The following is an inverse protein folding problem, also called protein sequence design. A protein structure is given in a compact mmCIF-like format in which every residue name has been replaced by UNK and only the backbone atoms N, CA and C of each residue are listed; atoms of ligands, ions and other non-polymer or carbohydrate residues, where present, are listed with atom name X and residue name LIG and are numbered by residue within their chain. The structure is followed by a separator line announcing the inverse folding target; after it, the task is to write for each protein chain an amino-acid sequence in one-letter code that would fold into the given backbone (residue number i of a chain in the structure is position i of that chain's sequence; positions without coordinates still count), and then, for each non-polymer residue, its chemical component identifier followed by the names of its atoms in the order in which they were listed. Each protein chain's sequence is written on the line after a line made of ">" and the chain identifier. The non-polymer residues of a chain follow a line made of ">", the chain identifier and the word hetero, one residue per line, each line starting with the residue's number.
data_IF_630240768110
#
_entry.id   IF_630240768110
#
_cell.length_a   1.000
_cell.length_b   1.000
_cell.length_c   1.000
_cell.angle_alpha   90.00
_cell.angle_beta   90.00
_cell.angle_gamma   90.00
#
_symmetry.space_group_name_H-M   'P 1'
#
loop_
_entity.id
_entity.type
_entity.pdbx_description
1 polymer ?
#
# COMPACT_ATOMS: atom_id res chain seq x y z
N UNK A 1 3.67 -2.92 -9.37
CA UNK A 1 3.15 -2.21 -10.00
C UNK A 1 2.27 -1.08 -8.68
N UNK A 2 2.07 -0.13 -8.92
CA UNK A 2 0.98 0.63 -8.41
C UNK A 2 -0.21 1.85 -9.20
N UNK A 3 -1.54 2.16 -8.64
CA UNK A 3 -2.26 3.15 -8.71
C UNK A 3 -2.31 4.72 -8.19
N UNK A 4 -1.82 4.72 -6.98
CA UNK A 4 -1.48 5.84 -6.60
C UNK A 4 -1.09 7.12 -7.17
N UNK A 5 -1.73 8.02 -6.07
CA UNK A 5 -1.09 9.45 -6.63
C UNK A 5 -1.05 10.09 -8.00
N UNK A 6 0.33 10.32 -8.36
CA UNK A 6 0.70 10.83 -9.67
C UNK A 6 0.75 9.82 -11.17
N UNK A 7 -0.30 10.18 -11.95
CA UNK A 7 -0.51 9.17 -13.13
C UNK A 7 0.53 9.12 -14.04
N UNK A 8 1.14 10.76 -14.36
CA UNK A 8 2.31 10.70 -15.14
C UNK A 8 4.17 10.97 -14.71
N UNK A 9 4.36 9.45 -14.31
CA UNK A 9 5.78 9.19 -14.12
C UNK A 9 6.64 9.84 -15.38
N UNK A 10 7.73 10.08 -14.80
CA UNK A 10 8.89 10.72 -15.91
C UNK A 10 9.90 10.30 -15.23
N UNK A 11 10.97 9.75 -16.37
CA UNK A 11 13.04 9.66 -15.99
C UNK A 11 13.31 10.68 -15.62
N UNK A 12 14.50 10.72 -15.17
CA UNK A 12 15.19 11.59 -14.57
C UNK A 12 15.17 12.50 -13.57
N UNK A 13 15.45 13.52 -12.84
CA UNK A 13 15.52 14.12 -11.54
C UNK A 13 14.28 14.46 -10.94
N UNK A 14 13.98 13.26 -9.81
CA UNK A 14 12.25 13.81 -8.88
C UNK A 14 12.11 15.28 -8.77
N UNK A 15 11.18 15.54 -8.71
CA UNK A 15 10.44 17.26 -8.14
C UNK A 15 10.69 17.32 -7.12
N UNK A 16 11.13 18.46 -6.57
CA UNK A 16 11.35 18.40 -5.09
C UNK A 16 10.01 18.42 -4.86
N UNK A 17 9.92 18.05 -3.28
CA UNK A 17 8.55 17.88 -2.80
C UNK A 17 7.64 19.01 -2.39
N UNK A 18 6.48 19.34 -2.62
CA UNK A 18 5.88 20.41 -2.50
C UNK A 18 5.23 20.03 -0.74
N UNK A 19 5.85 21.36 -0.46
CA UNK A 19 5.91 21.58 1.01
C UNK A 19 4.26 21.51 1.92
N UNK A 20 4.16 21.09 2.85
CA UNK A 20 2.65 20.57 3.24
C UNK A 20 1.86 19.83 2.70
N UNK A 21 2.35 19.06 1.67
CA UNK A 21 1.45 18.36 0.93
C UNK A 21 1.85 17.25 1.04
N UNK A 22 0.60 15.96 1.29
CA UNK A 22 0.49 14.72 1.45
C UNK A 22 1.02 13.51 0.51
N UNK A 23 1.63 12.68 0.38
CA UNK A 23 2.24 12.46 -0.75
C UNK A 23 2.66 12.64 -2.04
N UNK A 24 3.69 14.16 -1.27
CA UNK A 24 3.79 14.26 -2.31
C UNK A 24 4.91 14.05 -3.60
N UNK A 25 4.80 14.10 -4.96
CA UNK A 25 5.28 13.62 -5.82
C UNK A 25 5.27 12.20 -5.81
N UNK A 26 4.31 11.42 -5.06
CA UNK A 26 4.24 9.76 -5.32
C UNK A 26 3.60 9.49 -6.94
N UNK A 27 4.56 8.36 -7.46
CA UNK A 27 4.16 7.93 -8.62
C UNK A 27 3.34 6.99 -8.92
N UNK A 28 2.36 6.51 -9.53
CA UNK A 28 2.00 5.54 -9.98
C UNK A 28 2.63 4.86 -10.87
N UNK A 29 3.05 3.65 -11.00
CA UNK A 29 3.43 2.31 -12.02
C UNK A 29 2.75 1.19 -12.30
N UNK A 30 2.63 1.61 -14.04
CA UNK A 30 3.81 2.05 -14.90
C UNK A 30 3.29 3.29 -15.56
N UNK A 31 2.53 3.84 -14.51
CA UNK A 31 1.00 5.16 -15.18
C UNK A 31 0.39 5.05 -15.98
N UNK A 32 -0.56 5.74 -16.18
CA UNK A 32 -1.59 5.71 -16.78
C UNK A 32 -1.68 5.72 -18.69
N UNK A 33 -0.05 6.02 -18.91
CA UNK A 33 -0.22 6.45 -20.68
C UNK A 33 0.35 4.81 -20.74
N UNK A 34 1.37 4.09 -20.04
CA UNK A 34 1.54 2.85 -19.88
C UNK A 34 0.92 1.83 -20.14
N UNK A 35 -0.03 2.53 -18.58
CA UNK A 35 -1.26 1.05 -18.25
C UNK A 35 -2.15 0.93 -19.97
N UNK A 36 -2.67 2.37 -20.10
CA UNK A 36 -3.40 2.30 -21.46
C UNK A 36 -2.53 1.55 -22.99
N UNK A 37 -1.49 1.93 -22.87
CA UNK A 37 -0.96 1.07 -24.43
C UNK A 37 -0.32 -0.18 -23.97
N UNK A 38 -1.22 -1.00 -24.93
CA UNK A 38 -1.07 -2.93 -24.74
C UNK A 38 0.23 -2.96 -25.65
N UNK A 39 0.86 -1.97 -26.28
CA UNK A 39 2.12 -2.06 -27.35
C UNK A 39 3.10 -2.02 -26.09
N UNK A 40 2.98 -1.73 -24.82
CA UNK A 40 3.94 -1.97 -23.88
C UNK A 40 3.80 -2.35 -22.99
N UNK A 41 2.98 -3.81 -22.96
CA UNK A 41 3.13 -5.21 -22.30
C UNK A 41 4.48 -6.14 -22.05
N UNK A 42 4.79 -6.28 -22.95
CA UNK A 42 6.03 -6.90 -23.32
C UNK A 42 7.64 -6.59 -22.77
N UNK A 43 7.49 -5.07 -22.46
CA UNK A 43 8.15 -4.40 -21.66
C UNK A 43 8.27 -4.63 -19.98
N UNK A 44 6.71 -4.60 -19.69
CA UNK A 44 6.42 -4.55 -18.31
C UNK A 44 6.17 -6.07 -18.06
N UNK A 45 6.00 -7.01 -18.61
CA UNK A 45 6.57 -8.41 -18.31
C UNK A 45 8.07 -8.59 -18.10
N UNK A 46 8.68 -7.59 -18.93
CA UNK A 46 10.06 -8.09 -19.32
C UNK A 46 10.49 -7.52 -17.54
N UNK A 47 10.41 -6.48 -17.41
CA UNK A 47 10.45 -5.98 -15.82
C UNK A 47 10.06 -6.76 -14.68
N UNK A 48 9.12 -7.56 -14.53
CA UNK A 48 8.82 -8.23 -13.78
C UNK A 48 9.34 -9.58 -13.81
N UNK A 49 9.56 -10.39 -14.35
CA UNK A 49 10.41 -11.37 -14.85
C UNK A 49 11.87 -11.13 -14.66
N UNK A 50 12.47 -10.59 -14.87
CA UNK A 50 13.76 -9.64 -14.67
C UNK A 50 13.87 -9.88 -13.06
N UNK A 51 13.29 -8.74 -12.39
CA UNK A 51 13.11 -8.73 -11.25
C UNK A 51 13.46 -10.37 -10.39
N UNK A 52 12.27 -10.88 -10.43
CA UNK A 52 11.89 -11.83 -9.91
C UNK A 52 12.64 -13.10 -10.74
N UNK A 53 13.39 -13.45 -11.28
CA UNK A 53 14.25 -14.13 -11.77
C UNK A 53 15.51 -13.84 -10.97
N UNK A 54 16.50 -12.64 -10.86
CA UNK A 54 17.21 -12.33 -10.46
C UNK A 54 17.27 -12.67 -8.77
N UNK A 55 15.95 -12.33 -8.37
CA UNK A 55 16.37 -12.93 -6.93
C UNK A 55 14.91 -13.62 -6.00
N UNK A 56 14.65 -14.60 -7.07
CA UNK A 56 13.48 -15.26 -6.27
C UNK A 56 13.99 -16.90 -5.60
N UNK A 57 15.04 -16.76 -5.74
CA UNK A 57 15.52 -17.89 -4.86
C UNK A 57 16.38 -16.89 -3.45
N UNK A 58 16.35 -15.64 -3.09
CA UNK A 58 16.90 -15.35 -1.99
C UNK A 58 16.18 -15.20 -0.69
N UNK A 59 16.58 -15.55 -0.22
CA UNK A 59 15.98 -15.99 1.42
C UNK A 59 15.42 -15.20 1.94
N UNK A 60 15.90 -13.75 1.57
CA UNK A 60 15.76 -12.42 2.80
C UNK A 60 14.59 -11.76 2.33
N UNK A 61 14.04 -12.01 0.47
CA UNK A 61 12.55 -11.69 0.16
C UNK A 61 11.36 -13.03 1.11
N UNK A 62 10.82 -12.32 1.93
CA UNK A 62 9.58 -13.21 2.05
C UNK A 62 8.40 -13.03 1.39
N UNK A 63 8.13 -12.21 0.78
CA UNK A 63 6.77 -12.25 0.20
C UNK A 63 7.34 -11.11 -1.81
N UNK A 64 6.24 -11.43 -2.77
CA UNK A 64 6.41 -10.33 -3.62
C UNK A 64 5.05 -9.76 -3.69
N UNK A 65 5.36 -8.36 -3.10
CA UNK A 65 3.75 -7.66 -3.53
C UNK A 65 3.88 -7.17 -5.12
N UNK A 66 2.53 -8.03 -5.47
CA UNK A 66 3.12 -7.83 -7.26
C UNK A 66 2.33 -6.18 -7.59
N UNK A 67 1.20 -5.31 -7.01
CA UNK A 67 0.98 -4.40 -7.53
C UNK A 67 -0.02 -4.03 -6.00
N UNK A 68 0.52 -2.52 -5.89
CA UNK A 68 0.18 -1.54 -4.60
C UNK A 68 -1.61 -0.66 -5.29
N UNK A 69 -1.93 -0.63 -4.14
CA UNK A 69 -3.15 -0.45 -3.78
C UNK A 69 -4.14 -0.42 -5.61
N UNK A 70 -4.58 -1.30 -5.91
CA UNK A 70 -5.09 -1.70 -7.76
C UNK A 70 -6.51 -1.09 -6.89
N UNK A 71 -7.40 -0.24 -8.20
CA UNK A 71 -8.30 -0.14 -8.18
C UNK A 71 -8.67 1.66 -7.24
N UNK A 72 -7.69 1.95 -7.39
CA UNK A 72 -7.35 3.02 -6.31
C UNK A 72 -8.02 4.45 -7.23
N UNK A 73 -9.33 4.33 -7.97
CA UNK A 73 -9.47 5.15 -8.93
C UNK A 73 -10.26 6.68 -8.20
N UNK A 74 -10.54 6.06 -6.73
CA UNK A 74 -11.38 7.13 -6.12
C UNK A 74 -10.68 8.80 -5.07
N UNK A 75 -9.62 8.28 -4.88
CA UNK A 75 -8.79 8.91 -3.78
C UNK A 75 -8.67 10.53 -4.82
N UNK A 76 -8.20 10.27 -5.90
CA UNK A 76 -7.91 11.94 -6.68
C UNK A 76 -9.00 12.53 -7.02
N UNK A 77 -10.56 11.95 -6.90
CA UNK A 77 -11.65 12.23 -6.85
C UNK A 77 -11.93 12.86 -5.71
N UNK A 78 -11.78 11.97 -4.20
CA UNK A 78 -12.22 12.34 -2.93
C UNK A 78 -11.16 13.49 -2.47
N UNK A 79 -10.44 13.68 -3.15
CA UNK A 79 -9.48 14.94 -2.67
C UNK A 79 -9.76 16.32 -3.31
N UNK A 80 -10.94 16.48 -4.38
CA UNK A 80 -11.40 17.66 -4.96
C UNK A 80 -12.03 18.31 -4.18
N UNK A 81 -12.77 19.43 -4.29
CA UNK A 81 -13.75 20.46 -3.55
C UNK A 81 -15.12 20.04 -4.19
N UNK A 82 -16.02 20.44 -4.13
CA UNK A 82 -17.22 20.21 -4.39
C UNK A 82 -17.37 21.82 -6.00
N UNK A 83 -18.20 21.35 -6.73
CA UNK A 83 -19.25 20.72 -7.13
C UNK A 83 -18.33 19.30 -7.68
N UNK A 84 -16.38 19.33 -8.16
CA UNK A 84 -15.69 19.33 -9.23
C UNK A 84 -15.47 17.39 -8.47
N UNK A 85 -15.63 17.11 -6.92
CA UNK A 85 -16.44 15.70 -6.35
C UNK A 85 -16.76 14.78 -7.13
N UNK A 86 -18.27 15.09 -7.20
CA UNK A 86 -19.62 14.74 -7.31
C UNK A 86 -19.16 14.13 -8.54
N UNK A 87 -19.04 15.21 -9.60
CA UNK A 87 -18.63 15.17 -10.93
C UNK A 87 -17.89 13.99 -11.12
N UNK A 88 -16.81 13.72 -10.66
CA UNK A 88 -15.63 13.44 -10.59
C UNK A 88 -16.21 11.72 -10.54
N UNK A 89 -16.75 11.38 -9.23
CA UNK A 89 -17.23 10.07 -8.77
C UNK A 89 -18.17 9.53 -9.58
N UNK A 90 -18.94 10.07 -10.48
CA UNK A 90 -20.33 10.12 -10.95
C UNK A 90 -19.19 8.77 -12.41
N UNK A 91 -18.39 10.05 -13.06
CA UNK A 91 -17.54 9.68 -14.23
C UNK A 91 -16.74 8.47 -14.06
N UNK A 92 -15.96 8.33 -13.20
CA UNK A 92 -15.35 7.38 -12.47
C UNK A 92 -16.42 6.02 -12.13
N UNK A 93 -17.27 6.21 -11.92
CA UNK A 93 -18.61 4.77 -12.19
C UNK A 93 -19.28 4.42 -12.95
N UNK A 94 -19.46 5.71 -14.29
CA UNK A 94 -19.93 5.49 -15.35
C UNK A 94 -18.97 4.89 -16.24
N UNK A 95 -17.25 5.08 -16.13
CA UNK A 95 -15.94 4.23 -16.16
C UNK A 95 -16.02 3.13 -16.29
N UNK A 96 -16.16 2.68 -15.03
CA UNK A 96 -16.56 1.22 -14.23
C UNK A 96 -17.56 0.40 -14.70
N UNK A 97 -18.68 1.13 -15.30
CA UNK A 97 -19.79 0.21 -16.15
C UNK A 97 -19.60 -0.12 -17.54
N UNK A 98 -18.78 0.91 -17.86
CA UNK A 98 -18.67 0.81 -19.52
C UNK A 98 -17.36 0.21 -20.08
N UNK A 99 -16.20 0.66 -19.59
CA UNK A 99 -15.14 0.52 -19.56
C UNK A 99 -14.16 -0.95 -18.99
N UNK A 100 -13.31 -1.49 -19.69
CA UNK A 100 -12.63 -2.77 -19.28
C UNK A 100 -11.68 -1.67 -18.07
N UNK A 101 -11.59 -2.89 -17.10
CA UNK A 101 -10.62 -2.73 -16.18
C UNK A 101 -9.21 -2.99 -16.17
N UNK A 102 -8.71 -2.01 -16.64
CA UNK A 102 -7.18 -2.40 -17.30
C UNK A 102 -6.28 -2.20 -16.08
N UNK A 103 -6.57 -1.89 -15.12
CA UNK A 103 -5.62 -2.37 -13.33
C UNK A 103 -5.85 -3.61 -13.06
N UNK A 104 -7.15 -4.02 -13.19
CA UNK A 104 -7.28 -5.57 -12.96
C UNK A 104 -6.46 -6.49 -14.44
N UNK A 105 -6.74 -6.13 -15.78
CA UNK A 105 -6.16 -6.62 -16.60
C UNK A 105 -4.62 -6.84 -16.43
N UNK A 106 -3.66 -6.05 -16.09
CA UNK A 106 -2.46 -5.54 -15.68
C UNK A 106 -2.19 -6.36 -14.34
N UNK A 107 -3.02 -6.17 -13.61
CA UNK A 107 -2.95 -7.18 -12.27
C UNK A 107 -2.80 -8.91 -12.60
N UNK A 108 -3.84 -9.09 -13.12
CA UNK A 108 -3.75 -10.57 -13.43
C UNK A 108 -2.80 -11.62 -14.61
N UNK A 109 -2.18 -10.54 -15.33
CA UNK A 109 -1.01 -10.45 -16.39
C UNK A 109 0.86 -10.52 -15.49
N UNK A 110 0.56 -9.80 -14.59
CA UNK A 110 1.51 -9.50 -13.61
C UNK A 110 1.47 -10.85 -12.75
N UNK A 111 0.63 -11.21 -12.33
CA UNK A 111 0.43 -12.90 -11.60
C UNK A 111 1.48 -13.74 -12.37
N UNK A 112 0.30 -13.77 -13.34
CA UNK A 112 0.81 -15.07 -14.58
C UNK A 112 2.48 -14.71 -15.02
N UNK A 113 2.79 -13.63 -14.91
CA UNK A 113 4.18 -13.58 -15.50
C UNK A 113 4.71 -14.16 -14.22
N UNK A 114 4.60 -13.19 -13.01
CA UNK A 114 5.65 -13.44 -11.72
C UNK A 114 5.63 -15.14 -11.59
N UNK A 115 4.24 -15.77 -11.43
CA UNK A 115 4.08 -17.31 -11.29
C UNK A 115 5.36 -18.33 -12.50
N UNK A 116 5.26 -17.59 -13.98
CA UNK A 116 5.89 -18.40 -14.85
C UNK A 116 7.47 -18.60 -13.95
N UNK A 117 7.71 -17.52 -13.24
CA UNK A 117 9.30 -17.44 -13.05
C UNK A 117 9.70 -18.65 -11.82
N UNK A 118 8.45 -18.77 -11.21
CA UNK A 118 8.52 -19.57 -9.95
C UNK A 118 9.58 -19.69 -9.23
N UNK A 119 9.17 -18.60 -8.13
CA UNK A 119 9.93 -17.74 -6.87
C UNK A 119 9.43 -18.73 -5.77
N UNK A 120 10.60 -18.99 -4.87
CA UNK A 120 10.29 -19.57 -3.62
C UNK A 120 9.41 -18.93 -2.94
N UNK A 121 9.20 -17.74 -2.66
CA UNK A 121 8.45 -16.62 -2.02
C UNK A 121 6.98 -16.59 -2.57
N UNK A 122 5.91 -16.59 -1.80
CA UNK A 122 4.98 -16.40 -1.64
C UNK A 122 4.38 -14.70 -2.70
N UNK A 123 3.39 -15.01 -3.80
CA UNK A 123 2.66 -13.65 -4.36
C UNK A 123 1.91 -13.10 -3.61
N UNK A 124 1.67 -11.39 -3.62
CA UNK A 124 0.30 -10.63 -3.06
C UNK A 124 0.43 -9.52 -3.80
N UNK A 125 -1.06 -8.92 -3.75
CA UNK A 125 -1.23 -7.97 -4.28
C UNK A 125 -2.48 -7.23 -2.84
N UNK A 126 -2.29 -6.03 -2.56
CA UNK A 126 -3.39 -5.72 -1.06
C UNK A 126 -4.76 -5.87 -1.82
N UNK A 127 -5.46 -6.41 -0.67
CA UNK A 127 -7.06 -5.73 -0.70
C UNK A 127 -7.47 -4.86 0.40
N UNK A 128 -7.55 -3.59 -0.75
CA UNK A 128 -7.61 -2.24 -0.61
C UNK A 128 -9.21 -1.65 -0.41
N UNK A 129 -9.34 -1.82 -1.34
CA UNK A 129 -10.71 -0.89 -2.34
C UNK A 129 -11.95 -2.08 -1.95
N UNK A 130 -13.28 -1.31 -2.08
CA UNK A 130 -14.33 -2.01 -1.82
C UNK A 130 -14.74 -2.39 -3.54
N UNK A 131 -14.24 -3.05 -4.20
CA UNK A 131 -14.47 -3.49 -5.49
C UNK A 131 -14.52 -5.25 -5.52
N UNK A 132 -16.51 -5.90 -5.31
CA UNK A 132 -15.97 -7.15 -5.06
C UNK A 132 -16.07 -8.15 -6.31
N UNK A 133 -15.36 -7.89 -7.47
CA UNK A 133 -14.56 -8.36 -8.67
C UNK A 133 -13.25 -8.20 -8.68
N UNK A 134 -12.31 -7.01 -8.00
CA UNK A 134 -10.95 -7.20 -8.04
C UNK A 134 -10.77 -8.05 -6.68
N UNK A 135 -11.46 -7.85 -5.63
CA UNK A 135 -11.64 -8.57 -4.25
C UNK A 135 -11.26 -10.00 -4.42
N UNK A 136 -12.62 -10.64 -5.35
CA UNK A 136 -12.32 -12.12 -5.61
C UNK A 136 -11.17 -12.67 -5.96
N UNK A 137 -10.75 -11.76 -6.68
CA UNK A 137 -9.88 -12.36 -7.72
C UNK A 137 -8.33 -12.00 -6.87
N UNK A 138 -8.00 -11.21 -5.83
CA UNK A 138 -7.14 -10.97 -5.02
C UNK A 138 -6.78 -11.87 -3.83
N UNK A 139 -8.25 -12.43 -3.25
CA UNK A 139 -8.36 -13.29 -2.62
C UNK A 139 -8.02 -14.89 -3.02
N UNK A 140 -8.13 -14.99 -4.27
CA UNK A 140 -8.42 -16.21 -4.80
C UNK A 140 -6.98 -16.44 -5.40
N UNK A 141 -5.99 -15.08 -5.98
CA UNK A 141 -4.64 -15.74 -6.19
C UNK A 141 -3.27 -15.11 -5.75
N UNK A 142 -4.08 -14.40 -4.79
CA UNK A 142 -2.49 -14.18 -3.59
C UNK A 142 -2.36 -15.90 -2.62
N UNK A 143 -1.14 -15.92 -2.35
CA UNK A 143 -0.51 -16.90 -1.50
C UNK A 143 -0.81 -16.14 0.04
N UNK A 144 -0.67 -15.35 0.36
CA UNK A 144 -0.65 -14.37 1.56
C UNK A 144 -1.99 -13.39 0.84
N UNK A 145 -2.57 -13.31 1.53
CA UNK A 145 -3.88 -11.83 2.20
C UNK A 145 -2.95 -10.91 2.57
N UNK A 146 -2.36 -9.50 1.69
CA UNK A 146 -2.59 -8.43 2.01
C UNK A 146 -3.35 -7.43 2.22
N UNK A 147 -3.17 -6.52 3.00
CA UNK A 147 -4.69 -5.58 3.28
C UNK A 147 -3.74 -4.13 3.80
N UNK A 148 -4.14 -2.83 3.56
CA UNK A 148 -4.30 -1.53 4.44
C UNK A 148 -5.17 -1.35 4.99
N UNK A 149 -5.11 -0.54 5.94
CA UNK A 149 -5.48 -0.01 7.22
C UNK A 149 -5.44 0.76 8.00
N UNK A 150 -6.09 2.11 8.13
CA UNK A 150 -6.07 3.51 8.42
C UNK A 150 -6.57 3.63 9.36
N UNK A 151 -8.02 2.99 10.04
CA UNK A 151 -8.78 2.83 10.66
C UNK A 151 -8.32 3.03 12.32
N UNK A 152 -9.42 3.11 12.70
CA UNK A 152 -8.97 2.62 14.26
C UNK A 152 -9.23 1.47 14.65
N UNK A 153 -8.85 0.44 15.87
CA UNK A 153 -9.30 -1.11 15.74
C UNK A 153 -10.68 -1.84 16.24
N UNK A 154 -11.86 -1.03 16.02
CA UNK A 154 -12.96 -1.52 15.35
C UNK A 154 -12.91 -2.57 13.89
N UNK A 155 -12.13 -1.46 13.25
CA UNK A 155 -12.70 -1.32 12.04
C UNK A 155 -11.54 -2.67 11.50
N UNK A 156 -10.25 -2.61 12.16
CA UNK A 156 -9.27 -3.55 11.60
C UNK A 156 -9.62 -4.96 12.11
N UNK A 157 -10.14 -5.37 13.81
CA UNK A 157 -10.19 -6.09 13.67
C UNK A 157 -11.84 -6.89 12.58
N UNK A 158 -12.28 -6.13 12.80
CA UNK A 158 -13.88 -6.55 11.60
C UNK A 158 -13.08 -7.15 10.23
N UNK A 159 -11.85 -6.17 9.83
CA UNK A 159 -11.13 -6.35 8.65
C UNK A 159 -10.40 -7.91 8.75
N UNK A 160 -9.67 -7.85 9.87
CA UNK A 160 -8.64 -8.97 9.71
C UNK A 160 -9.59 -10.21 10.30
N UNK A 161 -10.92 -9.99 10.77
CA UNK A 161 -11.73 -11.36 11.16
C UNK A 161 -12.43 -11.81 9.58
N UNK A 162 -12.94 -10.53 8.86
CA UNK A 162 -13.30 -10.91 6.99
C UNK A 162 -12.32 -11.95 6.27
N UNK A 163 -10.83 -11.33 6.32
CA UNK A 163 -10.26 -11.78 5.41
C UNK A 163 -9.47 -13.08 5.82
N UNK A 164 -9.20 -13.73 6.74
CA UNK A 164 -9.18 -14.81 7.68
C UNK A 164 -9.73 -16.26 7.24
N UNK A 165 -11.10 -15.85 6.53
CA UNK A 165 -12.07 -16.71 6.17
C UNK A 165 -11.17 -17.58 4.53
N UNK A 166 -10.18 -16.73 4.41
CA UNK A 166 -9.55 -16.91 3.21
C UNK A 166 -8.65 -18.69 3.68
N UNK A 167 -8.53 -18.33 4.85
CA UNK A 167 -8.10 -19.47 5.47
C UNK A 167 -6.21 -19.41 4.84
N UNK A 168 -6.05 -18.65 4.20
CA UNK A 168 -4.19 -18.03 3.72
C UNK A 168 -3.88 -17.38 5.18
N UNK A 169 -2.74 -17.18 4.95
CA UNK A 169 -1.76 -16.22 5.92
C UNK A 169 -2.10 -14.60 5.67
N UNK A 170 -2.18 -13.70 6.49
CA UNK A 170 -2.25 -12.27 6.87
C UNK A 170 -1.61 -11.19 7.24
N UNK A 171 -1.52 -10.29 6.28
CA UNK A 171 -0.46 -9.15 6.46
C UNK A 171 -1.19 -8.04 6.28
N UNK A 172 -0.75 -6.88 7.21
CA UNK A 172 -1.27 -5.34 7.04
C UNK A 172 0.18 -4.56 6.60
N UNK A 173 0.00 -4.78 5.16
CA UNK A 173 0.99 -4.00 4.05
C UNK A 173 1.44 -2.70 4.88
N UNK A 174 0.42 -1.73 4.79
CA UNK A 174 0.06 -0.21 4.81
C UNK A 174 -0.97 -0.23 6.19
N UNK A 175 -0.26 0.62 7.00
CA UNK A 175 -0.87 0.96 8.37
C UNK A 175 -0.71 2.14 8.95
N UNK A 176 -1.27 2.96 9.45
CA UNK A 176 -1.19 4.42 10.73
C UNK A 176 -1.48 5.40 10.15
N UNK A 177 -2.63 6.19 11.02
CA UNK A 177 -3.19 7.33 10.71
C UNK A 177 -3.27 7.99 12.09
N UNK A 178 -2.32 8.77 13.06
CA UNK A 178 -2.42 9.02 14.34
C UNK A 178 -3.51 9.91 14.36
N UNK A 179 -4.08 10.42 13.60
CA UNK A 179 -5.32 11.55 13.72
C UNK A 179 -6.34 10.50 14.05
N UNK A 180 -6.72 9.51 13.28
CA UNK A 180 -7.75 8.71 13.35
C UNK A 180 -7.62 7.57 14.10
N UNK A 181 -7.04 7.43 15.44
CA UNK A 181 -6.73 6.48 16.49
C UNK A 181 -5.97 5.33 15.10
N UNK A 182 -5.78 5.03 14.42
CA UNK A 182 -4.57 4.58 14.36
C UNK A 182 -3.14 4.21 14.95
N UNK A 183 -2.89 3.71 15.48
CA UNK A 183 -1.31 4.05 16.48
C UNK A 183 -0.99 2.96 16.67
N UNK A 184 0.59 2.53 17.39
CA UNK A 184 1.17 1.65 17.25
C UNK A 184 0.77 0.30 18.57
N UNK A 185 0.27 1.66 19.57
CA UNK A 185 0.01 1.47 21.36
C UNK A 185 -1.20 0.60 20.88
N UNK A 186 -2.45 0.78 19.92
CA UNK A 186 -3.31 0.62 20.10
C UNK A 186 -3.43 -1.02 18.93
N UNK A 187 -2.79 -0.96 17.53
CA UNK A 187 -2.76 -1.62 16.43
C UNK A 187 -1.64 -2.81 16.85
N UNK A 188 -0.60 -2.81 17.47
CA UNK A 188 0.50 -3.90 17.59
C UNK A 188 0.25 -4.51 18.24
N UNK A 189 -0.69 -4.63 19.84
CA UNK A 189 -1.58 -5.86 20.54
C UNK A 189 -2.68 -6.65 19.41
N UNK A 190 -3.48 -5.87 18.65
CA UNK A 190 -4.44 -6.49 17.81
C UNK A 190 -3.83 -6.78 16.69
N UNK A 191 -2.99 -7.32 16.37
CA UNK A 191 -1.64 -7.61 15.17
C UNK A 191 -1.16 -8.98 16.04
N UNK A 192 -0.72 -8.73 17.23
CA UNK A 192 0.29 -10.18 17.75
C UNK A 192 -1.37 -11.17 18.26
N UNK A 193 -2.14 -10.49 18.86
CA UNK A 193 -3.37 -11.29 19.45
C UNK A 193 -3.96 -12.39 17.73
N UNK A 194 -4.15 -11.58 16.96
CA UNK A 194 -4.42 -12.22 15.72
C UNK A 194 -3.40 -13.13 14.91
N UNK A 195 -2.36 -13.11 15.46
CA UNK A 195 -1.22 -13.72 14.41
C UNK A 195 -1.30 -13.32 12.77
N UNK A 196 -1.38 -11.69 12.83
CA UNK A 196 -1.26 -10.82 11.63
C UNK A 196 0.18 -9.98 11.56
N UNK A 197 0.90 -10.15 10.38
CA UNK A 197 1.99 -9.48 10.50
C UNK A 197 1.39 -8.18 10.10
N UNK A 198 2.42 -6.77 10.32
CA UNK A 198 2.19 -5.83 9.64
C UNK A 198 3.44 -5.11 9.47
N UNK A 199 3.44 -3.75 8.65
CA UNK A 199 3.77 -3.03 8.06
C UNK A 199 3.60 -1.31 8.48
N UNK A 200 4.09 -0.97 9.07
CA UNK A 200 3.68 0.75 8.94
C UNK A 200 4.03 1.71 7.68
N UNK A 201 3.00 2.10 7.13
CA UNK A 201 3.10 3.63 6.44
C UNK A 201 4.22 4.31 6.29
N UNK A 202 5.05 4.68 6.34
CA UNK A 202 5.98 5.70 6.27
C UNK A 202 6.83 5.20 7.32
N UNK A 203 8.01 6.06 7.41
CA UNK A 203 9.58 5.59 8.01
C UNK A 203 10.00 6.83 8.74
N UNK A 204 10.13 7.82 7.64
CA UNK A 204 11.19 8.93 7.58
C UNK A 204 10.49 10.23 7.14
N UNK A 205 10.61 11.22 7.72
CA UNK A 205 10.20 12.24 7.20
C UNK A 205 10.88 13.20 6.04
N UNK A 206 10.41 12.21 4.60
CA UNK A 206 11.32 12.45 3.89
C UNK A 206 10.66 13.09 2.57
N UNK A 207 10.76 13.08 1.63
CA UNK A 207 10.16 13.56 0.30
C UNK A 207 8.87 13.58 -0.07
N UNK A 208 8.15 12.19 0.57
CA UNK A 208 6.50 12.06 -0.03
C UNK A 208 5.98 12.78 1.41
N UNK A 209 6.62 13.75 2.24
CA UNK A 209 5.88 14.26 2.93
C UNK A 209 4.50 13.36 3.92
N UNK A 210 5.02 12.45 4.11
CA UNK A 210 3.75 11.85 5.07
C UNK A 210 4.03 11.87 6.55
N UNK A 211 4.45 13.13 7.14
CA UNK A 211 4.02 13.42 8.25
C UNK A 211 2.85 14.08 7.84
N UNK A 212 2.45 14.66 6.91
CA UNK A 212 0.95 15.82 6.98
C UNK A 212 0.21 14.66 6.31
N UNK A 213 -1.24 15.31 6.88
CA UNK A 213 -2.18 14.39 6.46
C UNK A 213 -2.95 14.62 5.15
N UNK A 214 -3.84 13.59 4.98
CA UNK A 214 -4.68 13.68 3.35
C UNK A 214 -5.08 14.68 2.86
N UNK A 215 -5.23 15.97 3.73
CA UNK A 215 -6.60 16.90 4.01
C UNK A 215 -5.23 18.07 4.11
N UNK A 216 -3.83 17.98 4.26
CA UNK A 216 -3.00 19.40 3.83
C UNK A 216 -2.57 19.59 2.66
N UNK A 217 -2.32 20.88 2.00
CA UNK A 217 -2.28 21.47 0.69
C UNK A 217 -1.26 22.46 0.84
N UNK A 218 -0.41 22.82 1.41
CA UNK A 218 0.55 23.53 1.32
C UNK A 218 1.16 24.10 3.01
N UNK A 219 0.93 23.41 4.15
CA UNK A 219 1.54 24.37 4.98
C UNK A 219 3.09 23.75 5.64
N UNK A 220 4.08 24.97 5.80
CA UNK A 220 5.34 24.55 5.64
C UNK A 220 5.81 24.35 6.93
N UNK A 221 4.39 24.52 8.22
CA UNK A 221 4.66 24.05 9.41
C UNK A 221 4.62 22.88 9.57
N UNK A 222 5.47 22.08 10.24
CA UNK A 222 5.35 20.64 10.59
C UNK A 222 4.23 20.60 11.88
N UNK A 223 3.28 19.37 11.60
CA UNK A 223 2.14 19.12 12.43
C UNK A 223 2.65 18.72 13.66
N UNK A 224 1.46 19.06 15.04
CA UNK A 224 1.97 18.88 15.98
C UNK A 224 1.47 17.41 16.43
N UNK A 225 1.03 16.46 15.33
CA UNK A 225 0.64 15.02 15.31
C UNK A 225 1.20 14.78 13.68
N UNK A 226 1.97 13.97 13.65
CA UNK A 226 2.37 13.88 12.54
C UNK A 226 1.51 12.73 12.07
N UNK A 227 0.89 12.50 10.89
CA UNK A 227 0.47 11.34 10.24
C UNK A 227 0.63 9.80 10.19
N UNK A 228 1.92 9.38 9.75
CA UNK A 228 2.29 8.49 9.18
C UNK A 228 3.82 8.04 9.64
N UNK A 229 5.35 9.27 9.36
CA UNK A 229 5.95 8.79 9.59
C UNK A 229 6.72 8.68 10.99
N UNK A 230 7.46 7.93 11.60
CA UNK A 230 7.95 7.47 12.67
C UNK A 230 9.44 8.59 13.24
N UNK A 231 10.28 8.36 12.31
CA UNK A 231 11.76 9.15 12.10
C UNK A 231 11.53 10.61 11.77
N UNK A 232 12.90 11.52 12.75
CA UNK A 232 13.51 12.67 11.48
C UNK A 232 14.71 12.17 10.66
N UNK A 233 14.91 12.71 9.55
CA UNK A 233 16.07 12.86 8.82
C UNK A 233 16.99 12.33 9.24
N UNK A 234 17.46 13.41 11.02
CA UNK A 234 18.56 12.75 11.30
C UNK A 234 18.55 11.80 12.48
N UNK A 235 16.70 10.72 11.74
CA UNK A 235 17.12 9.59 12.67
C UNK A 235 16.42 9.41 14.27
N UNK A 236 16.26 11.10 14.87
CA UNK A 236 15.38 11.05 16.29
C UNK A 236 13.91 10.41 16.02
N UNK A 237 13.46 10.20 16.85
CA UNK A 237 11.83 9.52 17.18
C UNK A 237 11.21 11.00 17.24
N UNK A 238 9.88 11.13 15.97
CA UNK A 238 9.18 11.83 16.11
C UNK A 238 8.66 11.60 17.82
N UNK A 239 8.00 10.63 18.09
CA UNK A 239 7.72 10.13 19.60
C UNK A 239 8.41 8.93 20.32
N UNK A 240 9.46 8.91 21.10
CA UNK A 240 10.29 8.08 21.51
C UNK A 240 9.07 7.15 22.38
N UNK A 241 7.91 7.52 22.74
CA UNK A 241 7.17 6.36 23.59
C UNK A 241 6.43 5.40 22.67
N UNK A 242 6.48 5.70 21.19
CA UNK A 242 5.56 4.82 20.34
C UNK A 242 6.67 3.92 19.53
N UNK A 243 8.71 4.76 19.90
CA UNK A 243 9.40 3.84 19.32
C UNK A 243 9.37 2.92 20.67
N UNK A 244 8.88 3.37 21.96
CA UNK A 244 9.32 2.17 23.21
C UNK A 244 8.48 0.71 23.19
N UNK A 245 7.21 1.60 22.47
CA UNK A 245 5.88 0.05 22.22
C UNK A 245 6.24 -0.54 20.87
N UNK A 246 7.00 -0.03 20.00
CA UNK A 246 7.74 -0.58 18.99
C UNK A 246 9.05 -1.78 18.96
N UNK A 247 9.45 -1.35 20.02
CA UNK A 247 10.29 -2.12 20.61
C UNK A 247 10.47 -3.24 21.23
N UNK A 248 9.58 -3.19 22.28
CA UNK A 248 8.79 -3.93 22.67
C UNK A 248 7.60 -5.02 22.20
N UNK A 249 7.41 -4.54 21.07
CA UNK A 249 6.53 -5.97 19.91
C UNK A 249 7.72 -6.28 19.41
N UNK A 250 8.82 -5.85 18.80
CA UNK A 250 9.72 -6.12 18.02
C UNK A 250 10.77 -7.20 18.49
N UNK A 251 10.80 -7.11 19.84
CA UNK A 251 12.18 -8.32 20.72
C UNK A 251 11.09 -9.06 20.58
N UNK A 252 12.30 -10.31 20.31
CA UNK A 252 11.62 -11.92 20.12
C UNK A 252 11.76 -12.22 21.60
N UNK A 253 10.21 -12.71 21.54
CA UNK A 253 9.91 -13.86 23.09
C UNK A 253 10.30 -15.02 23.14
N UNK A 254 10.76 -15.63 24.51
CA UNK A 254 11.15 -17.24 24.65
C UNK A 254 9.81 -17.75 24.65
N UNK A 255 9.70 -18.47 22.76
CA UNK A 255 8.33 -19.24 22.60
C UNK A 255 7.48 -18.77 21.45
N UNK A 256 8.12 -17.71 20.72
CA UNK A 256 7.69 -17.63 19.47
C UNK A 256 8.06 -18.15 18.60
N UNK A 257 7.63 -18.60 17.85
CA UNK A 257 8.00 -20.03 16.77
C UNK A 257 9.22 -19.61 15.90
N UNK A 258 10.09 -19.84 15.52
CA UNK A 258 10.68 -20.04 14.33
C UNK A 258 9.78 -19.85 13.00
N UNK A 259 8.95 -18.73 12.45
CA UNK A 259 8.82 -18.87 11.31
C UNK A 259 9.10 -18.36 10.35
N UNK A 260 10.37 -19.77 9.98
CA UNK A 260 11.08 -19.43 8.87
C UNK A 260 10.03 -20.54 7.62
#
# INVERSE_FOLDING_TARGET
>A
FDDCWDPEPRPGKQPDPLPGAHNARWLASPGYAALKDEGRRPELEAYVKDVITAFGRDDRIIAWDLYNENGNYFLPALSKAQPGKALSIAAILLGKLLLPDRSLKLLKQTFEWARSCSPDQPLTSSVWFADARLNRFLLEASDIITFHNYNGVKDLEAQITRLKKSGRPVLCTEFMARPRGSRFGTHLPVFRREGVGCYCWGLVAGKTNTIFSWQDRGSAAEPKVWFHDILRIDGTAFDEGEVDVIRKFAEKHPGDSDAR
#
